data_IF_662356732002
#
_entry.id   IF_662356732002
#
_cell.length_a   1.000
_cell.length_b   1.000
_cell.length_c   1.000
_cell.angle_alpha   90.00
_cell.angle_beta   90.00
_cell.angle_gamma   90.00
#
_symmetry.space_group_name_H-M   'P 1'
#
loop_
_entity.id
_entity.type
_entity.pdbx_description
1 polymer ?
#
# COMPACT_ATOMS: atom_id res chain seq x y z
N UNK A 1 8.90 17.31 -7.19
CA UNK A 1 8.15 16.54 -6.61
C UNK A 1 6.51 16.82 -7.38
N UNK A 2 5.74 15.84 -7.63
CA UNK A 2 4.42 16.25 -7.95
C UNK A 2 4.15 15.12 -6.69
N UNK A 3 2.68 15.88 -6.21
CA UNK A 3 1.89 15.41 -4.59
C UNK A 3 0.82 15.71 -5.42
N UNK A 4 0.09 14.43 -5.25
CA UNK A 4 -1.63 14.31 -5.10
C UNK A 4 -2.46 13.82 -3.96
N UNK A 5 -3.37 14.58 -2.80
CA UNK A 5 -3.57 13.58 -2.09
C UNK A 5 -4.67 14.32 -1.45
N UNK A 6 -5.76 13.15 -1.02
CA UNK A 6 -7.31 13.60 -0.09
C UNK A 6 -7.30 12.58 1.16
N UNK A 7 -8.31 13.30 1.71
CA UNK A 7 -8.40 13.26 3.17
C UNK A 7 -9.54 12.81 3.98
N UNK A 8 -10.20 12.16 4.58
CA UNK A 8 -11.52 11.75 5.02
C UNK A 8 -11.32 12.80 5.98
N UNK A 9 -12.44 13.97 5.86
CA UNK A 9 -13.05 14.70 6.19
C UNK A 9 -11.80 15.75 6.53
N UNK A 10 -10.73 15.71 5.57
CA UNK A 10 -10.18 16.85 4.94
C UNK A 10 -8.83 16.53 6.80
N UNK A 11 -9.11 15.56 7.40
CA UNK A 11 -7.81 15.64 8.73
C UNK A 11 -6.84 14.65 8.51
N UNK A 12 -5.72 15.05 8.75
CA UNK A 12 -4.17 14.87 8.06
C UNK A 12 -4.07 13.76 9.57
N UNK A 13 -4.71 13.50 10.56
CA UNK A 13 -4.39 12.49 11.29
C UNK A 13 -4.61 11.30 11.14
N UNK A 14 -3.87 10.30 11.60
CA UNK A 14 -4.02 9.42 11.55
C UNK A 14 -5.16 8.68 12.88
N UNK A 15 -6.01 7.49 12.23
CA UNK A 15 -6.98 7.18 13.51
C UNK A 15 -7.27 6.15 13.29
N UNK A 16 -7.69 5.74 14.88
CA UNK A 16 -8.44 3.78 14.82
C UNK A 16 -9.91 3.97 15.12
N UNK A 17 -10.85 3.61 14.32
CA UNK A 17 -12.00 3.85 14.06
C UNK A 17 -12.35 2.29 13.93
N UNK A 18 -12.87 2.02 14.70
CA UNK A 18 -14.12 0.25 14.80
C UNK A 18 -15.55 0.48 14.54
N UNK A 19 -16.21 1.87 14.60
CA UNK A 19 -17.05 2.04 14.15
C UNK A 19 -18.00 1.00 12.88
N UNK A 20 -16.99 0.52 11.83
CA UNK A 20 -17.56 0.19 10.67
C UNK A 20 -16.35 -1.53 10.42
N UNK A 21 -16.61 -2.10 9.40
CA UNK A 21 -15.20 -3.08 9.32
C UNK A 21 -14.63 -2.85 8.30
N UNK A 22 -14.58 -1.72 8.09
CA UNK A 22 -13.37 -1.19 6.46
C UNK A 22 -14.22 0.32 6.47
N UNK A 23 -12.94 1.13 6.50
CA UNK A 23 -12.93 2.80 6.59
C UNK A 23 -11.52 3.46 5.86
N UNK A 24 -11.79 4.08 4.77
CA UNK A 24 -10.59 4.85 4.23
C UNK A 24 -10.26 5.82 4.94
N UNK A 25 -8.65 6.39 5.25
CA UNK A 25 -8.85 7.63 5.67
C UNK A 25 -7.86 8.68 5.16
N UNK A 26 -7.22 7.68 4.00
CA UNK A 26 -6.64 8.80 3.04
C UNK A 26 -5.90 8.11 2.20
N UNK A 27 -5.74 9.13 1.19
CA UNK A 27 -4.96 8.08 0.02
C UNK A 27 -4.08 9.22 -0.62
N UNK A 28 -2.93 8.60 -1.61
CA UNK A 28 -2.54 9.75 -2.08
C UNK A 28 -1.25 9.36 -2.79
N UNK A 29 -0.78 9.79 -3.52
CA UNK A 29 0.73 9.61 -4.32
C UNK A 29 2.35 10.65 -4.77
N UNK A 30 3.43 10.33 -4.32
CA UNK A 30 4.25 10.90 -4.99
C UNK A 30 5.35 10.54 -6.32
N UNK A 31 5.63 11.55 -6.77
CA UNK A 31 6.77 11.07 -7.62
C UNK A 31 7.70 11.86 -7.67
N UNK A 32 9.08 11.60 -7.05
CA UNK A 32 10.11 11.99 -7.66
C UNK A 32 10.88 12.26 -8.62
N UNK A 33 11.11 14.05 -8.96
CA UNK A 33 11.88 13.97 -10.16
C UNK A 33 12.87 14.68 -9.73
N UNK A 34 13.11 15.82 -8.72
CA UNK A 34 14.28 16.53 -8.63
C UNK A 34 14.05 17.06 -7.34
N UNK A 35 13.51 16.31 -6.51
CA UNK A 35 13.58 16.37 -4.91
C UNK A 35 14.67 15.61 -4.66
N UNK A 36 15.88 15.69 -4.04
CA UNK A 36 16.75 14.72 -3.38
C UNK A 36 16.36 13.61 -2.59
N UNK A 37 16.18 13.78 -1.74
CA UNK A 37 14.98 12.60 -0.71
C UNK A 37 13.37 13.08 -0.04
N UNK A 38 12.95 11.82 0.29
CA UNK A 38 11.93 12.08 0.89
C UNK A 38 11.24 10.96 1.89
N UNK A 39 12.00 11.54 3.26
CA UNK A 39 11.91 10.74 4.29
C UNK A 39 11.23 10.40 5.09
N UNK A 40 10.73 9.37 5.74
CA UNK A 40 9.64 8.98 6.94
C UNK A 40 10.24 8.26 8.11
N UNK A 41 9.92 8.92 9.45
CA UNK A 41 10.33 8.50 10.24
C UNK A 41 9.18 8.21 11.29
N UNK A 42 8.63 6.86 11.85
CA UNK A 42 7.19 6.74 12.78
C UNK A 42 7.62 6.09 13.72
N UNK A 43 8.98 6.14 15.25
CA UNK A 43 9.21 5.42 15.49
C UNK A 43 8.19 4.41 16.86
N UNK A 44 6.93 4.93 16.60
CA UNK A 44 5.98 4.20 17.23
C UNK A 44 4.88 3.62 16.38
N UNK A 45 4.70 4.18 15.02
CA UNK A 45 4.13 3.67 13.82
C UNK A 45 2.81 4.15 13.69
N UNK A 46 1.77 3.92 12.88
CA UNK A 46 0.53 5.01 12.84
C UNK A 46 -0.44 4.31 13.21
N UNK A 47 -2.03 4.50 13.89
CA UNK A 47 -2.64 3.72 14.45
C UNK A 47 -3.84 3.06 13.28
N UNK A 48 -3.41 3.83 12.23
CA UNK A 48 -4.09 3.09 11.24
C UNK A 48 -3.32 2.19 10.20
N UNK A 49 -3.67 0.75 9.52
CA UNK A 49 -3.03 0.42 8.55
C UNK A 49 -2.23 1.07 7.45
N UNK A 50 -1.86 0.82 6.49
CA UNK A 50 -0.59 1.89 5.54
C UNK A 50 -0.62 0.36 4.22
N UNK A 51 -0.90 0.50 2.96
CA UNK A 51 -0.32 0.27 1.76
C UNK A 51 0.41 1.29 0.62
N UNK A 52 1.95 0.92 1.03
CA UNK A 52 2.58 1.74 -0.27
C UNK A 52 2.43 0.83 -1.37
N UNK A 53 2.20 1.31 -2.87
CA UNK A 53 2.54 0.57 -3.46
C UNK A 53 3.56 1.53 -4.31
N UNK A 54 4.34 0.96 -5.24
CA UNK A 54 5.71 1.54 -6.33
C UNK A 54 5.55 0.70 -7.51
N UNK A 55 5.31 1.86 -8.20
CA UNK A 55 4.69 2.16 -9.29
C UNK A 55 6.26 2.05 -10.18
N UNK A 56 6.69 2.99 -10.13
CA UNK A 56 8.53 3.52 -10.01
C UNK A 56 9.39 3.51 -9.72
N UNK A 57 10.97 2.86 -9.98
CA UNK A 57 12.20 3.22 -8.84
C UNK A 57 11.64 1.90 -8.09
N UNK A 58 12.19 2.69 -6.76
CA UNK A 58 12.22 1.48 -5.67
C UNK A 58 12.15 2.97 -4.42
N UNK A 59 12.21 1.59 -3.35
CA UNK A 59 11.87 2.74 -1.87
C UNK A 59 12.71 1.84 -1.23
N UNK A 60 13.86 2.54 0.02
CA UNK A 60 14.78 2.19 0.78
C UNK A 60 13.76 2.10 2.34
N UNK A 61 13.86 0.75 3.20
CA UNK A 61 12.68 0.44 4.41
C UNK A 61 13.68 -0.23 4.87
N UNK A 62 13.63 -0.03 6.36
CA UNK A 62 14.08 -0.52 7.67
C UNK A 62 12.88 -0.87 8.32
N UNK A 63 12.71 -2.47 8.02
CA UNK A 63 11.69 -2.72 8.78
C UNK A 63 11.59 -3.11 10.34
N UNK A 64 12.58 -3.94 10.58
CA UNK A 64 12.33 -4.49 12.15
C UNK A 64 13.93 -3.94 12.90
N UNK A 65 15.34 -3.55 11.76
CA UNK A 65 15.90 -3.01 12.58
C UNK A 65 16.42 -1.51 11.66
N UNK A 66 16.56 -0.69 12.25
CA UNK A 66 16.86 0.99 11.76
C UNK A 66 18.41 0.75 10.71
N UNK A 67 18.76 0.04 11.19
CA UNK A 67 20.84 -0.22 10.58
C UNK A 67 20.03 -0.94 9.71
N UNK A 68 19.15 -1.79 9.13
CA UNK A 68 19.20 -2.90 8.02
C UNK A 68 17.96 -1.79 7.26
N UNK A 69 18.96 -1.57 5.89
CA UNK A 69 18.18 -1.67 4.60
C UNK A 69 17.63 -2.51 3.99
N UNK A 70 16.13 -2.63 3.57
CA UNK A 70 16.08 -3.21 2.37
C UNK A 70 15.14 -2.18 1.06
N UNK A 71 15.83 -2.70 0.34
CA UNK A 71 15.48 -1.95 -1.18
C UNK A 71 14.64 -2.68 -1.83
N UNK A 72 12.96 -2.37 -1.67
CA UNK A 72 11.75 -2.82 -2.37
C UNK A 72 11.76 -1.82 -3.91
N UNK A 73 11.84 -2.82 -5.11
CA UNK A 73 11.73 -2.23 -6.53
C UNK A 73 10.02 -1.87 -6.72
N UNK A 74 10.25 -1.07 -7.80
CA UNK A 74 8.63 -1.07 -8.44
C UNK A 74 7.84 -2.88 -8.58
N UNK A 75 6.50 -2.80 -8.28
CA UNK A 75 5.95 -3.73 -8.64
C UNK A 75 5.41 -4.66 -7.31
N UNK A 76 6.24 -3.87 -6.44
CA UNK A 76 5.81 -4.24 -4.52
C UNK A 76 5.19 -3.36 -3.95
N UNK A 77 4.20 -3.74 -3.07
CA UNK A 77 3.62 -3.32 -1.67
C UNK A 77 4.13 -3.50 -0.88
N UNK A 78 4.44 -2.21 -0.14
CA UNK A 78 4.44 -2.27 1.29
C UNK A 78 3.54 -2.64 2.36
N UNK A 79 3.25 -3.35 3.12
CA UNK A 79 2.27 -3.01 4.13
C UNK A 79 2.50 -2.81 5.57
N UNK A 80 2.06 -1.90 6.05
CA UNK A 80 2.30 -1.72 7.39
C UNK A 80 0.72 -2.23 8.49
N UNK A 81 1.27 -2.08 9.52
CA UNK A 81 0.10 -2.84 10.40
C UNK A 81 0.00 -1.15 11.81
N UNK A 82 -0.73 -1.45 12.45
CA UNK A 82 -0.59 -0.37 13.38
C UNK A 82 0.40 -0.60 14.37
N UNK A 83 1.52 0.51 14.86
CA UNK A 83 2.34 1.06 15.50
C UNK A 83 3.75 -0.45 15.06
N UNK A 84 3.45 -0.43 13.95
CA UNK A 84 4.86 -1.14 13.48
C UNK A 84 6.09 0.18 13.28
N UNK A 85 7.24 0.21 13.28
CA UNK A 85 7.97 0.95 13.30
C UNK A 85 7.89 1.31 11.97
N UNK A 86 7.89 2.68 11.31
CA UNK A 86 7.75 3.08 9.92
C UNK A 86 9.01 4.06 9.92
N UNK A 87 9.95 3.26 8.95
CA UNK A 87 11.37 4.36 8.58
C UNK A 87 11.60 3.59 7.19
N UNK A 88 11.56 4.63 6.05
CA UNK A 88 11.65 4.80 4.73
C UNK A 88 12.24 5.69 4.11
N UNK A 89 12.17 5.67 3.16
CA UNK A 89 13.23 6.56 1.97
C UNK A 89 13.07 6.47 0.58
N UNK A 90 12.83 7.49 0.32
CA UNK A 90 12.62 8.07 -1.39
C UNK A 90 13.54 8.87 -1.86
N UNK A 91 14.12 8.61 -2.61
CA UNK A 91 15.69 9.52 -3.81
C UNK A 91 14.88 9.76 -4.94
N UNK A 92 15.33 10.61 -5.63
CA UNK A 92 15.12 11.46 -6.93
C UNK A 92 16.24 10.71 -7.72
N UNK A 93 16.92 10.24 -7.41
CA UNK A 93 18.17 9.38 -8.43
C UNK A 93 17.12 8.51 -8.88
N UNK A 94 16.34 7.97 -7.84
CA UNK A 94 15.65 6.87 -8.21
C UNK A 94 14.15 6.67 -8.82
N UNK A 95 13.68 7.97 -9.30
CA UNK A 95 12.59 8.57 -10.26
C UNK A 95 11.47 7.78 -9.49
N UNK A 96 11.79 7.34 -8.15
CA UNK A 96 10.42 6.99 -7.52
C UNK A 96 9.36 7.70 -7.53
N UNK A 97 7.68 6.82 -7.54
CA UNK A 97 6.69 6.85 -8.12
C UNK A 97 6.22 6.06 -6.94
N UNK A 98 5.01 6.97 -6.49
CA UNK A 98 4.49 5.58 -5.27
C UNK A 98 2.89 6.00 -5.02
N UNK A 99 2.05 5.15 -4.63
CA UNK A 99 0.89 5.57 -4.25
C UNK A 99 0.74 4.59 -2.76
N UNK A 100 -0.25 5.86 -1.64
CA UNK A 100 -0.60 5.12 -0.77
C UNK A 100 -1.57 5.41 -0.40
N UNK A 101 -2.32 4.22 0.89
CA UNK A 101 -3.53 4.59 1.35
C UNK A 101 -3.26 3.85 2.61
N UNK A 102 -4.48 4.44 3.98
CA UNK A 102 -4.14 4.52 4.97
C UNK A 102 -6.02 4.57 5.47
N UNK A 103 -6.21 2.94 5.98
CA UNK A 103 -7.11 2.46 6.47
C UNK A 103 -7.29 1.91 7.76
N UNK A 104 -8.43 1.71 8.41
CA UNK A 104 -8.63 1.40 9.64
C UNK A 104 -10.25 0.74 9.55
N UNK A 105 -10.97 -0.26 10.80
CA UNK A 105 -11.71 -0.41 10.68
C UNK A 105 -11.80 -1.94 11.70
N UNK A 106 -13.34 -2.11 12.29
CA UNK A 106 -13.14 -3.43 13.20
C UNK A 106 -12.22 -4.73 12.64
N UNK A 107 -12.67 -5.20 11.41
CA UNK A 107 -12.57 -6.65 10.50
C UNK A 107 -11.45 -6.29 9.50
N UNK A 108 -10.36 -5.38 9.72
CA UNK A 108 -8.96 -4.96 8.66
C UNK A 108 -8.67 -6.30 8.73
N UNK A 109 -7.75 -7.29 10.02
CA UNK A 109 -6.84 -8.21 9.82
C UNK A 109 -7.27 -9.48 8.93
N UNK A 110 -8.94 -9.71 9.24
CA UNK A 110 -9.53 -10.99 8.38
C UNK A 110 -9.95 -10.21 7.38
N UNK A 111 -10.06 -9.43 6.92
CA UNK A 111 -10.04 -9.07 5.95
C UNK A 111 -8.49 -8.81 4.71
N UNK A 112 -7.81 -8.29 5.48
CA UNK A 112 -6.26 -8.66 4.79
C UNK A 112 -6.41 -9.96 4.71
N UNK A 113 -6.15 -11.30 5.52
CA UNK A 113 -6.12 -12.57 5.42
C UNK A 113 -7.32 -13.02 4.29
N UNK A 114 -7.87 -12.93 4.06
CA UNK A 114 -8.91 -13.24 2.95
C UNK A 114 -8.40 -13.41 1.89
N UNK A 115 -8.33 -11.71 1.65
CA UNK A 115 -7.16 -11.36 0.50
C UNK A 115 -5.60 -12.02 0.53
N UNK A 116 -5.29 -12.44 0.79
CA UNK A 116 -3.70 -13.31 0.85
C UNK A 116 -2.36 -12.40 1.40
N UNK A 117 -3.08 -11.39 2.71
CA UNK A 117 -2.22 -10.81 3.36
C UNK A 117 -1.92 -11.53 4.82
N UNK A 118 -1.05 -12.50 5.07
CA UNK A 118 -0.71 -13.16 6.35
C UNK A 118 -0.10 -11.57 7.13
N UNK A 119 -0.33 -11.74 8.94
CA UNK A 119 -0.13 -11.54 9.28
C UNK A 119 1.32 -10.57 9.96
N UNK A 120 2.33 -11.74 9.51
CA UNK A 120 3.71 -11.17 9.54
C UNK A 120 4.18 -10.97 8.17
N UNK A 121 4.32 -10.98 6.82
CA UNK A 121 4.75 -10.20 5.49
C UNK A 121 4.44 -8.83 5.58
N UNK A 122 5.12 -8.19 5.28
CA UNK A 122 5.48 -6.75 5.04
C UNK A 122 5.37 -6.62 3.24
N UNK A 123 6.04 -7.04 2.65
CA UNK A 123 6.50 -6.94 1.30
C UNK A 123 5.74 -8.09 0.25
N UNK A 124 4.84 -7.63 -0.82
CA UNK A 124 3.97 -8.72 -1.62
C UNK A 124 4.42 -7.90 -3.18
N UNK A 125 5.08 -9.17 -3.69
CA UNK A 125 5.01 -8.80 -5.21
C UNK A 125 3.69 -8.79 -6.06
N UNK A 126 3.40 -7.51 -6.11
CA UNK A 126 1.99 -7.42 -7.26
C UNK A 126 2.10 -6.96 -8.43
N UNK A 127 3.09 -6.75 -9.15
CA UNK A 127 3.41 -6.54 -10.48
C UNK A 127 3.16 -5.07 -10.66
N UNK A 128 2.84 -4.54 -11.28
CA UNK A 128 2.50 -3.24 -12.21
C UNK A 128 1.49 -3.53 -13.32
N UNK A 129 0.65 -2.33 -12.47
CA UNK A 129 -0.65 -2.86 -13.66
C UNK A 129 -1.52 -1.01 -13.71
N UNK A 130 -1.31 -0.48 -14.82
CA UNK A 130 -2.13 0.68 -14.84
C UNK A 130 -3.44 0.60 -14.20
N UNK A 131 -4.41 -0.35 -13.98
CA UNK A 131 -5.69 -0.39 -13.21
C UNK A 131 -5.47 0.06 -11.62
N UNK A 132 -3.91 -0.69 -11.18
CA UNK A 132 -4.01 -0.40 -9.67
C UNK A 132 -4.00 1.28 -9.81
N UNK A 133 -3.40 1.62 -10.66
CA UNK A 133 -2.99 3.20 -10.69
C UNK A 133 -4.40 3.93 -10.56
N UNK A 134 -5.34 3.47 -11.52
CA UNK A 134 -6.68 4.40 -11.71
C UNK A 134 -7.45 3.96 -10.51
N UNK A 135 -7.37 3.25 -9.81
CA UNK A 135 -8.26 2.69 -8.48
C UNK A 135 -7.79 3.49 -7.42
N UNK A 136 -6.53 4.25 -7.40
CA UNK A 136 -5.83 5.05 -6.29
C UNK A 136 -6.17 6.43 -6.46
N UNK A 137 -6.13 6.47 -7.78
CA UNK A 137 -6.74 8.12 -8.56
C UNK A 137 -8.43 8.05 -8.25
N UNK A 138 -8.85 7.30 -8.34
CA UNK A 138 -10.66 7.41 -7.93
C UNK A 138 -10.42 7.45 -6.42
N UNK A 139 -9.82 6.60 -5.87
CA UNK A 139 -9.18 6.98 -4.15
C UNK A 139 -9.44 8.30 -4.14
N UNK A 140 -8.59 8.60 -4.39
CA UNK A 140 -8.19 10.02 -4.27
C UNK A 140 -8.88 11.38 -4.58
N UNK A 141 -9.88 11.23 -6.02
CA UNK A 141 -10.24 12.33 -6.04
C UNK A 141 -12.07 11.96 -5.33
N UNK A 142 -12.24 10.42 -4.66
CA UNK A 142 -13.48 10.64 -4.00
C UNK A 142 -13.33 11.20 -2.70
N UNK A 143 -11.79 10.87 -1.91
CA UNK A 143 -11.93 11.88 -1.00
C UNK A 143 -11.78 13.49 -1.03
N UNK A 144 -11.28 13.58 -2.07
CA UNK A 144 -11.29 15.20 -2.34
C UNK A 144 -12.67 15.75 -2.80
N UNK A 145 -13.80 15.00 -3.22
CA UNK A 145 -15.06 15.74 -3.63
C UNK A 145 -15.60 15.31 -2.72
N UNK A 146 -15.86 14.11 -1.82
CA UNK A 146 -17.17 14.08 -1.08
C UNK A 146 -18.33 14.07 -1.00
N UNK A 147 -18.45 13.34 -2.46
CA UNK A 147 -19.73 13.33 -2.61
C UNK A 147 -20.77 12.18 -2.31
N UNK A 148 -22.22 11.98 -2.41
CA UNK A 148 -23.17 11.09 -1.82
C UNK A 148 -22.74 9.95 -1.48
N UNK A 149 -22.29 9.37 -0.67
CA UNK A 149 -21.99 7.87 -0.26
C UNK A 149 -20.61 7.56 -0.73
N UNK A 150 -19.69 8.95 -0.80
CA UNK A 150 -18.15 8.65 -1.12
C UNK A 150 -17.58 7.57 0.12
N UNK A 151 -17.82 7.77 1.24
CA UNK A 151 -17.33 6.74 2.30
C UNK A 151 -17.67 5.32 1.67
N UNK A 152 -18.91 4.66 1.35
CA UNK A 152 -18.88 3.99 0.83
C UNK A 152 -18.17 3.59 -0.98
N UNK A 153 -18.35 4.18 -1.27
CA UNK A 153 -17.44 4.03 -2.81
C UNK A 153 -15.93 3.41 -2.62
N UNK A 154 -15.28 4.50 -1.40
CA UNK A 154 -13.66 3.82 -0.71
C UNK A 154 -13.87 2.72 -0.12
N UNK A 155 -14.76 2.29 0.27
CA UNK A 155 -14.67 0.67 0.63
C UNK A 155 -14.69 -0.04 -0.55
N UNK A 156 -15.53 0.55 -1.64
CA UNK A 156 -15.60 -0.30 -2.55
C UNK A 156 -14.41 -0.50 -3.53
N UNK A 157 -13.84 0.41 -3.49
CA UNK A 157 -12.49 0.78 -4.40
C UNK A 157 -11.08 0.33 -3.76
N UNK A 158 -11.12 0.32 -2.38
CA UNK A 158 -10.29 -0.46 -1.42
C UNK A 158 -9.82 -2.31 -1.63
N UNK A 159 -11.62 -2.67 -1.53
CA UNK A 159 -11.86 -3.98 -1.87
C UNK A 159 -11.32 -4.57 -3.50
N UNK A 160 -11.83 -3.46 -3.91
CA UNK A 160 -11.58 -3.81 -5.89
C UNK A 160 -9.96 -4.01 -5.35
N UNK A 161 -9.03 -3.06 -5.22
CA UNK A 161 -7.30 -2.88 -5.20
C UNK A 161 -7.05 -4.63 -4.34
N UNK A 162 -7.95 -4.63 -3.57
CA UNK A 162 -7.03 -5.93 -2.94
C UNK A 162 -7.13 -6.93 -3.46
N UNK A 163 -8.37 -7.41 -3.97
CA UNK A 163 -8.82 -8.84 -4.93
C UNK A 163 -8.03 -8.06 -6.17
N UNK A 164 -7.55 -7.16 -6.58
CA UNK A 164 -6.35 -7.15 -7.99
C UNK A 164 -5.39 -7.43 -7.56
N UNK A 165 -4.74 -7.54 -6.16
CA UNK A 165 -3.48 -7.55 -5.64
C UNK A 165 -3.56 -9.56 -5.21
N UNK A 166 -4.80 -9.15 -4.89
CA UNK A 166 -4.89 -11.09 -4.58
C UNK A 166 -4.63 -11.83 -5.26
N UNK A 167 -5.63 -11.98 -6.67
CA UNK A 167 -5.44 -12.49 -8.00
C UNK A 167 -3.86 -12.38 -8.56
N UNK A 168 -3.03 -11.52 -8.92
CA UNK A 168 -1.47 -11.29 -8.97
C UNK A 168 -0.94 -12.26 -7.91
N UNK A 169 -1.19 -12.13 -6.56
CA UNK A 169 -0.28 -13.24 -5.42
C UNK A 169 -0.54 -14.47 -6.08
N UNK A 170 -2.13 -15.23 -6.12
CA UNK A 170 -2.51 -15.98 -6.68
C UNK A 170 -2.03 -17.23 -7.55
N UNK A 171 -1.63 -16.37 -9.02
CA UNK A 171 -1.24 -16.44 -10.46
C UNK A 171 0.08 -16.55 -10.04
N UNK A 172 1.02 -16.02 -9.41
CA UNK A 172 2.44 -16.15 -9.59
C UNK A 172 2.67 -16.72 -8.48
N UNK A 173 1.96 -17.35 -7.47
CA UNK A 173 2.27 -18.86 -6.92
C UNK A 173 1.75 -20.09 -7.61
N UNK A 174 0.83 -19.80 -8.08
CA UNK A 174 0.85 -20.82 -9.50
C UNK A 174 1.57 -21.34 -9.69
N UNK A 175 2.19 -20.29 -10.90
CA UNK A 175 3.35 -20.60 -11.60
C UNK A 175 5.23 -20.85 -11.24
N UNK A 176 4.98 -20.45 -9.82
CA UNK A 176 6.27 -21.42 -9.17
C UNK A 176 5.93 -22.79 -8.87
N UNK A 177 4.95 -22.61 -8.19
CA UNK A 177 5.06 -24.13 -7.91
C UNK A 177 5.12 -25.32 -9.60
N UNK A 178 4.46 -24.68 -10.48
CA UNK A 178 4.48 -25.61 -11.99
C UNK A 178 5.68 -25.64 -12.23
N UNK A 179 6.66 -24.57 -12.23
CA UNK A 179 8.19 -24.26 -12.66
C UNK A 179 8.92 -25.13 -11.52
N UNK A 180 8.51 -26.00 -10.17
CA UNK A 180 9.03 -26.63 -9.24
C UNK A 180 8.80 -27.91 -9.89
N UNK A 181 7.61 -28.42 -10.09
CA UNK A 181 7.35 -29.68 -10.68
C UNK A 181 7.83 -29.98 -11.34
N UNK A 182 7.95 -28.79 -12.87
CA UNK A 182 8.87 -29.25 -13.87
C UNK A 182 10.28 -29.48 -13.68
N UNK A 183 11.06 -28.71 -12.82
CA UNK A 183 12.55 -29.22 -12.24
C UNK A 183 12.49 -31.08 -11.64
N UNK A 184 11.52 -31.19 -11.15
CA UNK A 184 11.63 -32.81 -10.05
C UNK A 184 11.36 -33.44 -11.03
N UNK A 185 11.07 -33.28 -12.69
CA UNK A 185 10.17 -34.45 -13.35
C UNK A 185 11.70 -34.82 -14.25
N UNK A 186 13.14 -33.89 -14.04
CA UNK A 186 14.27 -33.85 -15.40
C UNK A 186 15.22 -34.41 -14.42
#
# INVERSE_FOLDING_TARGET
MYLNTGYLNHSHMDFKDKSRPLIVGSCGTYRLSRHPKLPTYRPRGRLDYQIIYITAGCGHFHFDNVNNETIVPAGNIVLYRPKELQKYEYYGEDKTEVYWIHFTGSNVKNILRQYGFPDKERVFQVGTSNEYEQIFKRIIIELQRCQDNYEEMLVLLLRHLLISFHRELTREHILKNEYLDHEMDN
#
